data_IF_102238577707
#
_entry.id   IF_102238577707
#
_cell.length_a   1.000
_cell.length_b   1.000
_cell.length_c   1.000
_cell.angle_alpha   90.00
_cell.angle_beta   90.00
_cell.angle_gamma   90.00
#
_symmetry.space_group_name_H-M   'P 1'
#
loop_
_entity.id
_entity.type
_entity.pdbx_description
1 polymer ?
#
# COMPACT_ATOMS: atom_id res chain seq x y z
N UNK A 1 3.47 -6.73 20.89
CA UNK A 1 4.30 -5.29 20.63
C UNK A 1 6.09 -5.41 20.16
N UNK A 2 6.07 -6.78 19.49
CA UNK A 2 7.53 -7.75 18.90
C UNK A 2 7.80 -6.77 18.05
N UNK A 3 7.22 -6.77 17.15
CA UNK A 3 6.85 -5.96 15.67
C UNK A 3 7.60 -4.31 15.24
N UNK A 4 7.03 -3.79 16.61
CA UNK A 4 7.44 -2.56 16.49
C UNK A 4 8.46 -2.20 17.31
N UNK A 5 8.62 -2.91 18.48
CA UNK A 5 9.63 -2.53 19.24
C UNK A 5 11.17 -3.32 18.84
N UNK A 6 11.35 -4.33 17.96
CA UNK A 6 11.80 -5.03 16.71
C UNK A 6 12.40 -3.95 15.63
N UNK A 7 11.46 -3.04 15.34
CA UNK A 7 11.70 -1.95 14.41
C UNK A 7 11.24 -3.29 13.14
N UNK A 8 10.91 -4.26 13.08
CA UNK A 8 10.22 -5.27 12.31
C UNK A 8 9.16 -4.55 11.12
N UNK A 9 8.54 -3.89 11.68
CA UNK A 9 7.02 -3.30 11.26
C UNK A 9 7.96 -2.11 10.04
N UNK A 10 9.02 -1.37 10.68
CA UNK A 10 9.25 -0.55 9.80
C UNK A 10 9.68 -1.03 8.30
N UNK A 11 10.43 -2.03 8.72
CA UNK A 11 10.83 -3.13 7.53
C UNK A 11 9.92 -3.82 6.70
N UNK A 12 8.81 -3.68 7.31
CA UNK A 12 7.64 -4.88 6.76
C UNK A 12 6.87 -3.61 5.94
N UNK A 13 6.59 -2.80 6.50
CA UNK A 13 6.31 -1.55 5.97
C UNK A 13 7.11 -0.59 4.06
N UNK A 14 8.64 -1.06 4.52
CA UNK A 14 9.28 -0.32 3.46
C UNK A 14 9.20 -2.05 2.43
N UNK A 15 9.10 -2.86 2.54
CA UNK A 15 8.72 -4.38 1.44
C UNK A 15 7.84 -3.78 0.98
N UNK A 16 6.76 -3.58 1.61
CA UNK A 16 5.22 -3.25 0.55
C UNK A 16 5.46 -1.98 0.03
N UNK A 17 5.86 -1.19 0.52
CA UNK A 17 6.11 0.14 -0.04
C UNK A 17 6.57 -0.07 -1.60
N UNK A 18 8.59 -0.82 -1.59
CA UNK A 18 8.51 -1.51 -2.79
C UNK A 18 7.65 -2.38 -4.13
N UNK A 19 7.39 -3.14 -3.31
CA UNK A 19 6.74 -3.98 -4.14
C UNK A 19 5.47 -3.52 -4.80
N UNK A 20 4.46 -2.69 -4.00
CA UNK A 20 3.76 -0.99 -4.69
C UNK A 20 4.32 -1.02 -5.96
N UNK A 21 5.52 -0.25 -5.68
CA UNK A 21 6.01 0.30 -7.07
C UNK A 21 6.66 -0.78 -8.26
N UNK A 22 6.66 -1.81 -8.29
CA UNK A 22 7.14 -3.09 -9.01
C UNK A 22 6.39 -3.77 -9.79
N UNK A 23 5.59 -3.76 -8.80
CA UNK A 23 3.39 -4.55 -9.32
C UNK A 23 3.26 -3.26 -10.14
N UNK A 24 3.89 -2.03 -10.42
CA UNK A 24 3.18 -0.83 -10.77
C UNK A 24 2.01 -0.39 -10.23
N UNK A 25 1.38 -0.67 -9.55
CA UNK A 25 0.07 0.02 -8.27
C UNK A 25 0.52 1.24 -7.97
N UNK A 26 1.58 1.35 -7.80
CA UNK A 26 1.85 3.29 -7.83
C UNK A 26 1.32 4.05 -8.99
N UNK A 27 1.73 3.23 -9.98
CA UNK A 27 1.84 4.17 -10.95
C UNK A 27 0.17 3.85 -11.45
N UNK A 28 -0.64 3.25 -11.50
CA UNK A 28 -2.08 2.96 -11.46
C UNK A 28 -3.09 3.64 -10.72
N UNK A 29 -2.35 4.05 -9.64
CA UNK A 29 -3.36 4.76 -8.43
C UNK A 29 -2.82 6.61 -9.04
N UNK A 30 -1.33 7.00 -9.40
CA UNK A 30 -1.03 8.01 -10.42
C UNK A 30 -2.15 8.49 -11.38
N UNK A 31 -2.83 7.78 -12.04
CA UNK A 31 -3.41 7.31 -13.23
C UNK A 31 -4.58 7.39 -12.82
N UNK A 32 -4.70 6.89 -11.98
CA UNK A 32 -6.21 6.96 -11.56
C UNK A 32 -6.65 8.30 -10.82
N UNK A 33 -5.81 9.01 -9.94
CA UNK A 33 -5.92 10.17 -9.25
C UNK A 33 -6.08 11.17 -10.38
N UNK A 34 -5.10 11.28 -11.83
CA UNK A 34 -5.07 12.20 -12.84
C UNK A 34 -6.20 12.42 -13.84
N UNK A 35 -7.14 10.69 -14.12
CA UNK A 35 -8.24 10.76 -14.60
C UNK A 35 -9.43 11.33 -13.66
N UNK A 36 -9.42 11.39 -12.45
CA UNK A 36 -10.40 11.95 -11.73
C UNK A 36 -10.33 13.27 -11.64
N UNK A 37 -9.33 13.90 -11.26
CA UNK A 37 -8.45 15.37 -11.79
C UNK A 37 -9.25 16.24 -13.20
N UNK A 38 -8.59 14.91 -14.35
CA UNK A 38 -9.03 15.67 -15.33
C UNK A 38 -10.76 15.60 -15.67
N UNK A 39 -11.52 14.39 -15.78
CA UNK A 39 -12.57 14.34 -15.69
C UNK A 39 -13.78 15.76 -14.56
N UNK A 40 -12.98 15.81 -13.29
CA UNK A 40 -14.13 17.08 -12.77
C UNK A 40 -13.24 18.44 -13.01
N UNK A 41 -12.47 18.54 -13.45
CA UNK A 41 -11.23 20.21 -13.34
C UNK A 41 -10.59 20.49 -12.01
N UNK A 42 -9.69 20.67 -12.23
CA UNK A 42 -8.39 21.01 -10.98
C UNK A 42 -9.24 21.88 -10.11
N UNK A 43 -9.97 22.83 -10.61
CA UNK A 43 -10.29 23.64 -9.47
C UNK A 43 -11.66 23.30 -8.45
N UNK A 44 -11.94 22.24 -9.05
CA UNK A 44 -13.40 21.53 -8.21
C UNK A 44 -12.80 20.06 -7.61
N UNK A 45 -11.54 19.71 -7.40
CA UNK A 45 -11.16 18.53 -6.81
C UNK A 45 -10.09 18.85 -5.76
N UNK A 46 -10.54 18.69 -4.26
CA UNK A 46 -9.20 18.39 -3.20
C UNK A 46 -9.05 17.43 -2.83
N UNK A 47 -7.53 17.38 -2.34
CA UNK A 47 -6.89 15.98 -1.77
C UNK A 47 -8.03 15.21 -1.26
N UNK A 48 -9.08 15.62 -0.23
CA UNK A 48 -9.54 14.27 0.50
C UNK A 48 -10.92 13.88 -0.54
N UNK A 49 -11.22 14.27 -1.10
CA UNK A 49 -11.79 13.77 -2.53
C UNK A 49 -11.33 12.39 -3.49
N UNK A 50 -9.92 13.23 -3.15
CA UNK A 50 -9.15 11.97 -4.33
C UNK A 50 -9.27 11.07 -2.92
N UNK A 51 -8.77 11.02 -1.69
CA UNK A 51 -8.63 9.91 -1.02
C UNK A 51 -9.57 9.30 -0.96
N UNK A 52 -11.21 9.56 -0.80
CA UNK A 52 -12.47 9.20 -0.88
C UNK A 52 -12.52 8.39 -1.78
N UNK A 53 -11.95 9.16 -3.07
CA UNK A 53 -12.24 8.26 -4.49
C UNK A 53 -11.69 7.50 -4.78
N UNK A 54 -10.19 7.73 -4.60
CA UNK A 54 -9.03 6.72 -4.62
C UNK A 54 -8.83 5.64 -3.71
N UNK A 55 -8.71 5.42 -2.42
CA UNK A 55 -8.81 4.71 -1.17
C UNK A 55 -9.58 3.30 -1.51
N UNK A 56 -10.61 3.39 -2.11
CA UNK A 56 -11.68 1.95 -2.30
C UNK A 56 -10.88 1.17 -3.26
N UNK A 57 -10.25 2.11 -4.46
CA UNK A 57 -9.57 1.07 -5.63
C UNK A 57 -8.03 0.96 -4.99
N UNK A 58 -7.25 1.44 -4.56
CA UNK A 58 -6.38 1.19 -3.93
C UNK A 58 -6.22 0.24 -2.86
N UNK A 59 -7.17 -0.26 -2.33
CA UNK A 59 -7.42 -1.16 -1.32
C UNK A 59 -7.63 -2.54 -2.13
N UNK A 60 -8.57 -2.55 -3.24
CA UNK A 60 -8.81 -3.84 -4.02
C UNK A 60 -7.75 -4.01 -5.49
N UNK A 61 -7.02 -3.68 -5.58
CA UNK A 61 -6.47 -4.00 -6.21
C UNK A 61 -4.96 -4.06 -6.26
N UNK A 62 -4.38 -4.03 -4.94
CA UNK A 62 -3.28 -4.54 -3.99
C UNK A 62 -3.61 -6.12 -4.41
N UNK A 63 -2.01 -6.68 -5.24
CA UNK A 63 -1.88 -7.77 -5.60
C UNK A 63 -1.75 -8.74 -4.50
N UNK A 64 -2.12 -9.93 -4.61
CA UNK A 64 -2.42 -10.66 -3.38
C UNK A 64 -0.99 -11.73 -3.13
N UNK A 65 0.04 -11.58 -4.11
CA UNK A 65 1.39 -12.44 -4.17
C UNK A 65 2.23 -10.95 -3.13
N UNK A 66 1.52 -9.81 -2.76
CA UNK A 66 2.34 -8.84 -2.24
C UNK A 66 1.85 -9.72 -0.36
N UNK A 67 0.88 -9.73 -0.63
CA UNK A 67 -0.15 -10.15 0.92
C UNK A 67 0.01 -10.95 1.29
N UNK A 68 0.77 -12.06 0.11
CA UNK A 68 1.32 -13.72 0.65
C UNK A 68 2.25 -13.51 1.23
N UNK A 69 3.67 -12.27 0.74
CA UNK A 69 4.68 -12.22 1.08
C UNK A 69 4.60 -11.83 2.54
N UNK A 70 4.18 -10.45 2.35
CA UNK A 70 3.89 -9.71 3.58
C UNK A 70 3.43 -11.06 5.04
N UNK A 71 2.88 -11.81 4.49
CA UNK A 71 1.91 -12.78 5.79
C UNK A 71 2.93 -13.72 5.97
N UNK A 72 3.54 -14.32 5.02
CA UNK A 72 4.90 -15.11 5.07
C UNK A 72 6.19 -14.50 6.27
N UNK A 73 6.17 -13.49 6.00
CA UNK A 73 7.51 -12.86 6.46
C UNK A 73 7.07 -12.49 8.11
N UNK A 74 6.01 -11.33 8.08
CA UNK A 74 5.19 -11.58 9.59
C UNK A 74 5.55 -13.36 10.55
N UNK A 75 4.89 -14.54 9.61
CA UNK A 75 4.88 -15.61 10.74
C UNK A 75 5.93 -15.90 10.72
N UNK A 76 7.05 -15.67 9.96
CA UNK A 76 8.22 -16.23 9.91
C UNK A 76 8.90 -15.44 11.32
N UNK A 77 9.38 -14.09 10.86
CA UNK A 77 9.10 -13.50 12.26
C UNK A 77 8.77 -13.69 13.52
N UNK A 78 7.53 -13.85 13.55
CA UNK A 78 6.85 -14.22 15.12
C UNK A 78 7.54 -15.64 15.50
N UNK A 79 8.01 -16.91 14.68
CA UNK A 79 7.98 -17.98 14.77
C UNK A 79 9.92 -18.10 15.53
N UNK A 80 10.70 -16.73 14.79
CA UNK A 80 11.92 -16.88 15.05
C UNK A 80 12.16 -16.09 16.53
N UNK A 81 11.16 -15.16 17.06
CA UNK A 81 11.51 -14.43 18.33
C UNK A 81 10.45 -14.88 19.14
N UNK A 82 9.67 -16.28 18.91
CA UNK A 82 9.32 -16.68 20.01
C UNK A 82 10.14 -18.20 20.43
N UNK A 83 11.83 -18.17 19.90
CA UNK A 83 12.50 -19.04 20.57
C UNK A 83 13.61 -18.65 21.00
#
# INVERSE_FOLDING_TARGET
MVLVESGEKENLMELVRDRLVESGWKDEMRIACREHVKKKGRKDVTVDELIRVITPKGRASVPDAVKEELLNRIQKFIQSAAL
#
